data_IF_525718042655
#
_entry.id   IF_525718042655
#
_cell.length_a   1.000
_cell.length_b   1.000
_cell.length_c   1.000
_cell.angle_alpha   90.00
_cell.angle_beta   90.00
_cell.angle_gamma   90.00
#
_symmetry.space_group_name_H-M   'P 1'
#
loop_
_entity.id
_entity.type
_entity.pdbx_description
1 polymer ?
#
# COMPACT_ATOMS: atom_id res chain seq x y z
N UNK A 1 -12.17 -14.84 -1.58
CA UNK A 1 -11.61 -15.44 -0.10
C UNK A 1 -11.50 -16.79 -0.20
N UNK A 2 -10.47 -16.74 0.92
CA UNK A 2 -9.75 -18.43 1.33
C UNK A 2 -10.20 -18.41 2.76
N UNK A 3 -10.52 -19.27 3.33
CA UNK A 3 -10.56 -19.98 4.65
C UNK A 3 -10.38 -19.25 5.53
N UNK A 4 -8.35 -19.06 5.69
CA UNK A 4 -8.31 -18.01 6.59
C UNK A 4 -8.97 -16.46 6.56
N UNK A 5 -8.94 -16.03 5.09
CA UNK A 5 -9.84 -14.56 5.23
C UNK A 5 -11.13 -14.72 5.63
N UNK A 6 -11.97 -15.78 5.73
CA UNK A 6 -13.45 -16.14 6.03
C UNK A 6 -13.17 -15.82 7.57
N UNK A 7 -12.06 -17.03 8.33
CA UNK A 7 -11.63 -16.67 9.78
C UNK A 7 -12.03 -15.74 10.39
N UNK A 8 -10.55 -14.50 9.40
CA UNK A 8 -10.29 -13.09 9.99
C UNK A 8 -11.66 -12.36 9.86
N UNK A 9 -12.91 -12.74 8.68
CA UNK A 9 -13.60 -11.87 8.81
C UNK A 9 -14.83 -12.20 9.51
N UNK A 10 -14.86 -13.17 9.90
CA UNK A 10 -16.38 -13.88 11.22
C UNK A 10 -15.52 -13.24 12.54
N UNK A 11 -13.82 -13.58 12.39
CA UNK A 11 -13.49 -12.71 13.99
C UNK A 11 -13.43 -11.51 13.95
N UNK A 12 -13.78 -10.76 13.02
CA UNK A 12 -13.65 -9.54 13.11
C UNK A 12 -15.13 -8.80 13.18
N UNK A 13 -16.27 -9.91 12.93
CA UNK A 13 -17.51 -9.66 13.16
C UNK A 13 -18.49 -9.61 14.67
N UNK A 14 -17.49 -10.86 15.03
CA UNK A 14 -17.33 -11.07 16.41
C UNK A 14 -16.79 -10.56 17.67
N UNK A 15 -16.14 -9.20 17.24
CA UNK A 15 -15.48 -8.14 18.14
C UNK A 15 -16.33 -7.64 18.29
N UNK A 16 -17.44 -7.51 16.77
CA UNK A 16 -18.71 -6.34 17.22
C UNK A 16 -19.71 -7.06 18.03
N UNK A 17 -20.38 -8.35 17.85
CA UNK A 17 -21.79 -8.53 18.00
C UNK A 17 -21.63 -9.73 18.99
N UNK A 18 -20.05 -10.16 19.70
CA UNK A 18 -20.33 -11.82 20.29
C UNK A 18 -20.35 -13.16 19.54
N UNK A 19 -20.57 -13.44 18.68
CA UNK A 19 -20.67 -14.70 17.81
C UNK A 19 -19.89 -15.44 18.44
N UNK A 20 -20.07 -16.55 18.92
CA UNK A 20 -19.09 -17.70 18.61
C UNK A 20 -18.82 -18.19 17.26
N UNK A 21 -18.00 -18.51 16.65
CA UNK A 21 -17.36 -18.71 15.09
C UNK A 21 -16.89 -20.47 15.55
N UNK A 22 -17.17 -21.45 14.82
CA UNK A 22 -16.87 -22.56 14.84
C UNK A 22 -16.34 -23.37 13.53
N UNK A 23 -15.64 -24.32 13.31
CA UNK A 23 -15.64 -24.36 11.59
C UNK A 23 -16.84 -24.83 10.87
N UNK A 24 -17.79 -25.19 11.37
CA UNK A 24 -18.69 -25.10 10.44
C UNK A 24 -19.30 -23.96 10.17
N UNK A 25 -19.35 -22.88 10.51
CA UNK A 25 -19.50 -21.67 10.43
C UNK A 25 -18.32 -21.03 9.34
N UNK A 26 -17.74 -21.50 9.52
CA UNK A 26 -16.64 -20.38 8.28
C UNK A 26 -16.30 -21.33 7.15
N UNK A 27 -16.99 -22.74 7.50
CA UNK A 27 -17.63 -23.50 6.11
C UNK A 27 -18.50 -23.23 5.63
N UNK A 28 -19.65 -22.89 5.85
CA UNK A 28 -20.96 -22.20 5.86
C UNK A 28 -20.84 -21.13 4.86
N UNK A 29 -19.88 -19.93 5.68
CA UNK A 29 -19.60 -18.62 5.06
C UNK A 29 -18.84 -18.64 4.19
N UNK A 30 -17.85 -20.02 4.06
CA UNK A 30 -16.84 -19.72 2.63
C UNK A 30 -17.58 -20.01 1.37
N UNK A 31 -18.32 -20.76 1.68
CA UNK A 31 -19.56 -21.00 0.83
C UNK A 31 -20.67 -20.32 0.29
N UNK A 32 -21.25 -19.11 1.07
CA UNK A 32 -21.63 -17.98 1.10
C UNK A 32 -20.92 -16.68 0.60
N UNK A 33 -19.82 -16.67 0.80
CA UNK A 33 -19.07 -15.35 0.40
C UNK A 33 -17.63 -15.54 -0.16
N UNK A 34 -17.38 -16.96 -0.06
CA UNK A 34 -16.11 -17.16 -0.45
C UNK A 34 -16.09 -16.52 -2.20
N UNK A 35 -16.70 -15.78 -3.08
CA UNK A 35 -16.73 -15.75 -4.24
C UNK A 35 -16.09 -14.06 -4.14
N UNK A 36 -16.31 -13.67 -2.94
CA UNK A 36 -16.17 -12.33 -2.82
C UNK A 36 -14.73 -11.76 -2.74
N UNK A 37 -14.07 -10.51 -3.15
CA UNK A 37 -12.83 -10.00 -2.84
C UNK A 37 -12.76 -9.96 -0.83
N UNK A 38 -11.86 -10.03 -0.16
CA UNK A 38 -11.56 -9.98 1.26
C UNK A 38 -11.32 -8.80 2.05
N UNK A 39 -11.01 -8.08 0.92
CA UNK A 39 -11.00 -6.30 1.66
C UNK A 39 -12.34 -5.59 1.37
N UNK A 40 -13.11 -5.92 0.54
CA UNK A 40 -14.91 -5.45 0.31
C UNK A 40 -15.22 -5.66 1.37
N UNK A 41 -15.57 -7.10 1.56
CA UNK A 41 -16.32 -7.81 3.09
C UNK A 41 -15.54 -6.77 3.85
N UNK A 42 -14.39 -6.74 3.95
CA UNK A 42 -13.91 -5.82 4.87
C UNK A 42 -15.22 -4.66 5.51
N UNK A 43 -15.03 -3.91 4.44
CA UNK A 43 -15.19 -2.43 4.29
C UNK A 43 -16.81 -2.69 4.70
N UNK A 44 -17.27 -3.79 4.04
CA UNK A 44 -18.83 -4.06 3.98
C UNK A 44 -19.09 -4.21 5.66
N UNK A 45 -18.12 -5.01 6.10
CA UNK A 45 -18.65 -5.31 7.68
C UNK A 45 -18.38 -3.98 8.59
N UNK A 46 -17.14 -3.39 8.65
CA UNK A 46 -17.22 -1.99 9.35
C UNK A 46 -18.31 -0.90 9.11
N UNK A 47 -18.78 -0.97 7.87
CA UNK A 47 -19.78 -0.01 7.57
C UNK A 47 -20.62 -0.03 8.08
N UNK A 48 -21.43 -1.78 8.48
CA UNK A 48 -22.65 -1.77 8.77
C UNK A 48 -22.70 -1.69 10.17
N UNK A 49 -21.49 -2.11 11.14
CA UNK A 49 -21.50 -1.91 12.31
C UNK A 49 -21.38 -0.38 13.00
N UNK A 50 -20.93 0.64 11.76
CA UNK A 50 -21.26 1.76 11.85
C UNK A 50 -22.49 2.69 12.26
N UNK A 51 -23.66 1.74 10.67
CA UNK A 51 -24.51 2.74 10.66
C UNK A 51 -25.79 1.99 11.38
N UNK A 52 -25.58 0.70 11.82
CA UNK A 52 -26.49 -0.40 12.61
C UNK A 52 -26.07 -1.44 13.65
N UNK A 53 -26.61 -1.50 14.71
CA UNK A 53 -26.03 -2.71 15.36
C UNK A 53 -27.25 -4.14 15.08
N UNK A 54 -27.27 -4.32 14.35
CA UNK A 54 -28.04 -5.73 14.01
C UNK A 54 -27.36 -6.13 13.63
N UNK A 55 -27.08 -8.11 13.35
CA UNK A 55 -26.92 -8.68 13.65
C UNK A 55 -26.53 -8.73 12.13
N UNK A 56 -25.26 -9.07 11.42
CA UNK A 56 -25.27 -9.31 9.95
C UNK A 56 -24.89 -10.67 9.81
N UNK A 57 -25.41 -10.54 8.44
CA UNK A 57 -25.25 -11.77 7.71
C UNK A 57 -24.95 -12.29 6.17
N UNK A 58 -24.42 -13.11 5.78
CA UNK A 58 -23.50 -13.19 4.61
C UNK A 58 -24.50 -12.11 3.58
N UNK A 59 -25.47 -12.59 3.26
CA UNK A 59 -26.69 -11.79 2.09
C UNK A 59 -26.38 -10.30 2.37
N UNK A 60 -26.42 -9.75 3.82
CA UNK A 60 -25.84 -8.23 3.75
C UNK A 60 -24.64 -8.24 3.27
N UNK A 61 -23.59 -8.71 3.56
CA UNK A 61 -22.17 -8.44 3.04
C UNK A 61 -22.29 -8.62 1.86
N UNK A 62 -23.09 -9.57 1.08
CA UNK A 62 -23.08 -9.23 -0.77
C UNK A 62 -23.64 -8.41 -1.16
N UNK A 63 -24.80 -7.82 -0.55
CA UNK A 63 -25.88 -6.53 -1.18
C UNK A 63 -24.90 -5.47 -0.88
N UNK A 64 -24.08 -5.08 0.17
CA UNK A 64 -22.83 -4.18 0.40
C UNK A 64 -21.46 -4.48 -0.35
N UNK A 65 -20.83 -5.38 -0.54
CA UNK A 65 -20.01 -6.03 -1.26
C UNK A 65 -20.29 -5.32 -2.75
N UNK A 66 -21.81 -5.44 -3.21
CA UNK A 66 -22.28 -5.20 -4.43
C UNK A 66 -22.39 -3.61 -4.79
N UNK A 67 -22.71 -3.25 -3.97
CA UNK A 67 -22.93 -1.84 -3.84
C UNK A 67 -21.66 -1.41 -3.88
N UNK A 68 -20.55 -1.50 -3.32
CA UNK A 68 -19.34 -1.23 -2.80
C UNK A 68 -18.41 -1.31 -4.62
N UNK A 69 -18.92 -2.12 -4.96
CA UNK A 69 -18.18 -2.78 -6.92
C UNK A 69 -18.83 -1.30 -7.83
N UNK A 70 -20.62 -1.45 -7.68
CA UNK A 70 -21.39 -0.80 -8.35
C UNK A 70 -21.13 1.01 -8.39
N UNK A 71 -20.39 1.42 -7.14
CA UNK A 71 -20.00 2.72 -6.50
C UNK A 71 -18.53 2.81 -7.46
N UNK A 72 -18.02 1.53 -7.44
CA UNK A 72 -16.77 1.79 -8.16
C UNK A 72 -16.68 2.01 -9.88
N UNK A 73 -17.32 1.42 -10.55
CA UNK A 73 -17.66 1.38 -11.73
C UNK A 73 -18.54 2.72 -11.87
N UNK A 74 -19.79 3.21 -11.24
CA UNK A 74 -20.05 4.44 -11.59
C UNK A 74 -19.59 5.78 -11.56
N UNK A 75 -18.60 6.01 -10.64
CA UNK A 75 -17.57 7.20 -10.59
C UNK A 75 -16.73 7.68 -11.37
N UNK A 76 -16.24 6.43 -11.85
CA UNK A 76 -15.22 6.44 -12.91
C UNK A 76 -15.43 6.20 -14.77
N UNK A 77 -14.70 6.40 -14.99
CA UNK A 77 -14.71 6.39 -16.70
C UNK A 77 -14.00 4.77 -16.87
N UNK A 78 -14.56 4.17 -17.60
CA UNK A 78 -13.98 2.91 -17.41
C UNK A 78 -12.85 2.77 -19.21
N UNK A 79 -11.22 2.17 -18.89
CA UNK A 79 -11.11 2.30 -20.02
C UNK A 79 -11.62 1.68 -21.22
N UNK A 80 -11.08 2.22 -22.03
CA UNK A 80 -12.03 1.66 -23.77
C UNK A 80 -11.02 0.19 -23.89
N UNK A 81 -11.63 -0.85 -24.66
CA UNK A 81 -10.75 -1.93 -25.26
C UNK A 81 -10.10 -1.11 -26.60
N UNK A 82 -8.79 -1.86 -26.93
CA UNK A 82 -8.18 -1.56 -27.89
C UNK A 82 -8.44 -1.33 -29.17
N UNK A 83 -8.17 -0.32 -30.26
CA UNK A 83 -8.52 -0.99 -31.65
C UNK A 83 -8.56 -1.84 -32.40
N UNK A 84 -7.81 -2.58 -32.12
CA UNK A 84 -7.68 -4.45 -32.51
C UNK A 84 -8.62 -5.38 -31.69
N UNK A 85 -9.03 -5.14 -30.05
CA UNK A 85 -9.78 -5.79 -29.59
C UNK A 85 -11.43 -5.18 -30.40
N UNK A 86 -11.79 -4.18 -30.68
CA UNK A 86 -12.98 -3.53 -30.52
C UNK A 86 -13.56 -3.79 -32.21
N UNK A 87 -12.13 -4.31 -33.43
CA UNK A 87 -12.58 -4.81 -34.78
C UNK A 87 -14.25 -5.93 -34.32
N UNK A 88 -13.88 -6.66 -33.23
CA UNK A 88 -15.00 -7.84 -33.21
C UNK A 88 -15.98 -7.65 -32.16
N UNK A 89 -17.26 -7.36 -32.23
CA UNK A 89 -18.03 -7.16 -31.20
C UNK A 89 -18.04 -8.54 -30.15
N UNK A 90 -17.74 -9.52 -30.27
CA UNK A 90 -17.89 -10.90 -29.39
C UNK A 90 -16.38 -10.26 -29.10
N UNK A 91 -15.21 -10.00 -29.09
CA UNK A 91 -14.29 -9.76 -28.31
C UNK A 91 -14.56 -8.55 -27.76
N UNK A 92 -14.86 -7.20 -28.61
CA UNK A 92 -15.26 -5.92 -27.35
C UNK A 92 -16.09 -6.47 -26.17
N UNK A 93 -17.19 -7.01 -26.86
CA UNK A 93 -18.22 -7.73 -24.80
C UNK A 93 -17.64 -8.43 -24.45
N UNK A 94 -16.70 -9.20 -24.41
CA UNK A 94 -16.07 -10.04 -23.49
C UNK A 94 -14.62 -8.89 -22.81
N UNK A 95 -13.98 -8.19 -23.40
CA UNK A 95 -13.13 -7.40 -23.28
C UNK A 95 -13.53 -6.26 -22.12
N UNK A 96 -14.74 -5.80 -22.32
CA UNK A 96 -15.50 -5.17 -21.54
C UNK A 96 -16.06 -5.28 -20.00
N UNK A 97 -16.52 -6.75 -20.42
CA UNK A 97 -16.83 -7.64 -19.26
C UNK A 97 -15.78 -7.64 -18.61
N UNK A 98 -14.39 -8.00 -18.97
CA UNK A 98 -13.88 -8.00 -18.05
C UNK A 98 -12.75 -6.84 -17.08
N UNK A 99 -12.94 -5.94 -18.41
CA UNK A 99 -12.49 -4.94 -17.53
C UNK A 99 -13.55 -4.22 -16.12
N UNK A 100 -14.77 -4.19 -16.52
CA UNK A 100 -16.19 -4.47 -15.37
C UNK A 100 -16.02 -5.28 -14.03
N UNK A 101 -15.32 -6.13 -14.22
CA UNK A 101 -15.15 -7.24 -13.54
C UNK A 101 -13.84 -6.65 -12.58
N UNK A 102 -12.56 -6.41 -13.23
CA UNK A 102 -11.51 -6.10 -12.50
C UNK A 102 -11.59 -4.69 -12.11
N UNK A 103 -12.31 -3.69 -12.23
CA UNK A 103 -12.68 -2.64 -11.82
C UNK A 103 -13.81 -2.58 -10.22
N UNK A 104 -14.65 -3.63 -10.72
CA UNK A 104 -15.42 -3.97 -9.58
C UNK A 104 -14.79 -4.19 -8.44
N UNK A 105 -13.89 -5.28 -9.00
CA UNK A 105 -13.28 -5.93 -7.16
C UNK A 105 -11.73 -4.92 -7.22
N UNK A 106 -11.98 -4.23 -7.34
CA UNK A 106 -11.13 -2.66 -7.10
C UNK A 106 -9.38 -3.28 -7.65
N UNK A 107 -9.26 -3.72 -8.58
CA UNK A 107 -7.81 -4.12 -9.59
C UNK A 107 -8.24 -3.11 -10.25
N UNK A 108 -8.03 -2.26 -10.49
CA UNK A 108 -7.84 -1.28 -11.26
C UNK A 108 -7.05 -1.59 -12.86
N UNK A 109 -7.33 -1.32 -13.79
CA UNK A 109 -6.45 -1.63 -15.20
C UNK A 109 -5.84 -0.33 -15.34
N UNK A 110 -5.42 0.14 -14.56
CA UNK A 110 -3.97 0.99 -14.76
C UNK A 110 -3.15 0.40 -15.78
N UNK A 111 -2.45 1.22 -16.79
CA UNK A 111 -1.39 0.96 -17.31
C UNK A 111 -0.58 1.49 -16.17
N UNK A 112 0.36 1.11 -14.92
CA UNK A 112 0.80 1.76 -14.60
C UNK A 112 2.12 2.58 -15.91
N UNK A 113 2.22 3.85 -15.45
CA UNK A 113 3.44 4.16 -16.37
C UNK A 113 4.06 3.16 -16.89
N UNK A 114 4.21 3.25 -17.90
CA UNK A 114 5.52 1.67 -17.89
C UNK A 114 6.71 2.15 -17.74
N UNK A 115 7.00 2.49 -16.35
CA UNK A 115 8.24 2.08 -15.73
C UNK A 115 7.99 0.48 -15.29
N UNK A 116 8.57 -0.09 -15.79
CA UNK A 116 8.90 -1.63 -16.41
C UNK A 116 8.10 -2.22 -15.07
N UNK A 117 6.77 -2.93 -15.26
CA UNK A 117 5.74 -3.43 -13.95
C UNK A 117 6.92 -4.47 -12.81
N UNK A 118 7.08 -4.34 -11.92
CA UNK A 118 7.85 -5.25 -11.13
C UNK A 118 9.59 -5.35 -11.58
N UNK A 119 9.96 -5.26 -13.12
CA UNK A 119 11.89 -5.19 -12.90
C UNK A 119 12.09 -4.00 -11.76
N UNK A 120 13.00 -5.22 -11.52
CA UNK A 120 14.04 -4.77 -10.47
C UNK A 120 14.71 -3.79 -11.30
N UNK A 121 15.14 -2.32 -10.77
CA UNK A 121 16.12 -1.77 -11.35
C UNK A 121 17.45 -2.16 -12.50
N UNK A 122 17.30 -1.66 -13.68
CA UNK A 122 18.32 -2.35 -14.72
C UNK A 122 19.36 -2.61 -13.97
N UNK A 123 20.36 -3.44 -14.36
CA UNK A 123 21.78 -3.57 -13.80
C UNK A 123 22.56 -2.61 -13.91
N UNK A 124 22.65 -1.54 -15.36
CA UNK A 124 23.19 -0.46 -15.44
C UNK A 124 22.69 0.74 -14.18
N UNK A 125 21.13 1.04 -14.13
CA UNK A 125 20.67 1.59 -12.78
C UNK A 125 21.37 1.32 -11.68
N UNK A 126 21.57 -0.20 -11.01
CA UNK A 126 21.93 -0.60 -10.17
C UNK A 126 23.44 -0.41 -9.58
N UNK A 127 23.95 -0.14 -10.91
CA UNK A 127 25.46 0.11 -11.01
C UNK A 127 25.77 1.77 -11.02
N UNK A 128 25.55 2.13 -11.66
CA UNK A 128 24.87 3.70 -11.71
C UNK A 128 24.48 4.39 -10.40
N UNK A 129 23.93 3.52 -9.42
CA UNK A 129 24.12 4.23 -8.11
C UNK A 129 25.38 3.58 -7.35
N UNK A 130 25.95 4.77 -7.21
CA UNK A 130 26.85 5.24 -5.97
C UNK A 130 26.70 4.27 -5.01
N UNK A 131 28.08 3.50 -4.12
CA UNK A 131 27.92 3.44 -2.62
C UNK A 131 27.33 4.41 -2.08
N UNK A 132 27.46 5.91 -2.18
CA UNK A 132 27.37 6.94 -1.80
C UNK A 132 25.28 7.58 -1.82
N UNK A 133 25.09 7.25 -2.98
CA UNK A 133 23.60 7.28 -3.66
C UNK A 133 22.57 6.00 -2.52
N UNK A 134 23.28 4.56 -1.88
CA UNK A 134 23.08 3.74 -0.91
C UNK A 134 23.16 4.34 0.22
N UNK A 135 24.49 4.61 0.79
CA UNK A 135 24.43 5.27 2.03
C UNK A 135 23.54 6.42 2.48
N UNK A 136 23.15 7.26 1.38
CA UNK A 136 22.37 8.39 1.88
C UNK A 136 21.28 7.97 1.77
N UNK A 137 20.89 7.17 1.02
CA UNK A 137 19.03 6.50 1.25
C UNK A 137 19.10 5.76 3.45
N UNK A 138 20.25 5.29 3.50
CA UNK A 138 20.34 4.43 4.41
C UNK A 138 20.43 5.25 5.47
N UNK A 139 21.05 6.42 5.70
CA UNK A 139 21.39 7.42 6.32
C UNK A 139 19.95 8.19 6.87
N UNK A 140 19.03 8.21 5.83
CA UNK A 140 17.76 9.44 6.06
C UNK A 140 16.66 8.53 6.44
N UNK A 141 16.73 6.49 6.87
CA UNK A 141 15.83 6.11 7.43
C UNK A 141 15.79 6.21 8.89
N UNK A 142 16.95 6.99 9.58
CA UNK A 142 16.61 7.20 10.80
C UNK A 142 16.54 8.77 11.37
N UNK A 143 16.38 9.39 12.37
CA UNK A 143 16.60 10.64 13.03
C UNK A 143 18.17 10.65 12.89
N UNK A 144 18.74 11.96 12.83
CA UNK A 144 20.00 12.33 13.00
C UNK A 144 20.37 11.99 14.35
N UNK A 145 21.35 11.69 15.22
CA UNK A 145 21.45 11.76 16.44
C UNK A 145 22.69 12.97 16.76
N UNK A 146 22.98 13.61 16.07
CA UNK A 146 23.58 14.87 15.83
C UNK A 146 23.02 15.81 16.78
N UNK A 147 22.85 15.72 18.32
CA UNK A 147 22.01 16.79 19.02
C UNK A 147 21.49 18.75 18.78
N UNK A 148 22.49 18.88 17.81
CA UNK A 148 22.42 20.32 17.01
C UNK A 148 21.57 20.19 15.64
N UNK A 149 21.47 19.31 15.21
CA UNK A 149 20.67 18.43 13.61
C UNK A 149 19.50 18.47 13.67
N UNK A 150 18.32 18.97 13.01
CA UNK A 150 17.00 19.12 13.45
C UNK A 150 16.18 17.87 12.36
N UNK A 151 17.09 17.47 11.68
CA UNK A 151 16.83 16.36 10.58
C UNK A 151 16.02 15.32 11.03
N UNK A 152 14.59 14.92 10.93
CA UNK A 152 14.07 14.22 10.91
C UNK A 152 14.13 12.82 10.26
N UNK A 153 13.88 11.46 10.44
CA UNK A 153 13.36 10.41 9.55
C UNK A 153 12.89 10.91 8.15
N UNK A 154 13.61 10.29 7.21
CA UNK A 154 13.26 11.08 5.91
C UNK A 154 13.48 12.72 5.61
N UNK A 155 14.41 13.23 6.79
CA UNK A 155 14.78 14.86 5.78
C UNK A 155 16.22 14.28 5.64
N UNK A 156 17.05 15.40 4.57
CA UNK A 156 18.53 15.17 4.37
C UNK A 156 18.85 16.25 5.62
N UNK A 157 20.22 15.93 6.21
CA UNK A 157 20.85 16.69 7.44
C UNK A 157 20.87 18.25 7.48
N UNK A 158 20.69 19.01 8.00
CA UNK A 158 20.82 20.70 8.19
C UNK A 158 21.64 21.07 9.20
N UNK A 159 21.65 22.36 9.02
CA UNK A 159 22.92 23.00 9.62
C UNK A 159 21.63 23.64 11.10
N UNK A 160 20.62 24.17 10.92
CA UNK A 160 19.64 24.62 11.23
C UNK A 160 18.12 24.44 10.53
N UNK A 161 17.27 24.99 11.00
CA UNK A 161 15.71 24.59 10.63
C UNK A 161 15.62 25.57 9.46
N UNK A 162 16.25 26.22 9.40
CA UNK A 162 15.55 27.70 8.54
C UNK A 162 17.00 27.60 7.65
N UNK A 163 18.21 27.06 7.35
CA UNK A 163 19.11 26.56 6.29
C UNK A 163 18.90 25.48 5.32
N UNK A 164 19.47 25.72 4.07
CA UNK A 164 19.59 24.66 3.09
C UNK A 164 20.17 23.24 3.61
N UNK A 165 19.66 22.40 3.58
CA UNK A 165 19.61 21.32 3.67
C UNK A 165 21.37 20.94 3.19
N UNK A 166 22.10 20.31 3.93
CA UNK A 166 23.76 19.58 3.69
C UNK A 166 23.40 18.81 2.01
N UNK A 167 24.57 18.88 1.50
CA UNK A 167 24.75 18.29 -0.22
C UNK A 167 25.08 16.65 0.89
N UNK A 168 25.80 16.70 2.07
CA UNK A 168 26.14 15.22 2.52
C UNK A 168 25.58 15.23 4.03
N UNK A 169 25.28 13.76 4.43
CA UNK A 169 25.10 13.53 5.55
C UNK A 169 25.71 13.43 7.10
N UNK A 170 25.51 13.86 8.08
CA UNK A 170 26.08 13.66 8.95
C UNK A 170 27.09 11.91 9.61
N UNK A 171 27.91 11.72 9.54
CA UNK A 171 28.75 10.40 9.57
C UNK A 171 27.74 9.36 10.96
N UNK A 172 27.83 10.39 11.94
CA UNK A 172 27.11 9.41 13.09
C UNK A 172 25.65 9.27 12.57
N UNK A 173 24.89 9.75 11.58
CA UNK A 173 23.41 9.40 11.12
C UNK A 173 23.86 7.99 10.03
N UNK A 174 24.64 7.67 9.81
CA UNK A 174 24.98 6.40 8.63
C UNK A 174 25.56 5.50 9.88
N UNK A 175 26.06 5.89 10.76
CA UNK A 175 26.24 4.61 12.02
C UNK A 175 25.06 4.23 12.94
N UNK A 176 24.61 4.99 12.96
CA UNK A 176 23.15 5.22 13.62
C UNK A 176 21.89 4.02 12.62
N UNK A 177 21.95 4.59 11.56
CA UNK A 177 21.38 3.97 10.38
C UNK A 177 21.70 1.71 9.98
N UNK A 178 23.07 1.70 10.11
CA UNK A 178 24.26 0.67 10.61
C UNK A 178 24.10 -0.25 11.66
N UNK A 179 23.43 0.33 12.49
CA UNK A 179 23.22 -0.40 13.93
C UNK A 179 24.79 -0.22 14.92
N UNK A 180 25.42 1.13 14.34
CA UNK A 180 27.00 0.86 14.92
C UNK A 180 26.75 2.25 16.01
N UNK A 181 27.55 2.62 17.31
CA UNK A 181 27.68 3.29 17.94
C UNK A 181 27.77 4.65 17.47
N UNK A 182 27.01 5.51 17.77
CA UNK A 182 27.43 7.60 17.23
C UNK A 182 28.84 7.64 17.41
N UNK A 183 29.66 8.02 16.60
CA UNK A 183 30.55 9.31 16.93
C UNK A 183 29.77 10.42 17.72
N UNK A 184 30.58 11.10 18.50
CA UNK A 184 30.20 12.37 18.64
C UNK A 184 30.36 13.61 17.62
N UNK A 185 29.81 14.24 17.28
CA UNK A 185 30.42 15.16 16.22
C UNK A 185 30.35 16.52 17.01
N UNK A 186 31.46 17.21 16.93
CA UNK A 186 31.48 18.77 17.49
C UNK A 186 30.88 19.76 16.01
N UNK A 187 30.04 20.91 16.22
CA UNK A 187 29.78 21.95 15.16
C UNK A 187 30.54 22.44 13.87
N UNK A 188 31.79 22.41 14.82
CA UNK A 188 32.95 22.80 13.79
C UNK A 188 33.50 22.51 13.32
N UNK A 189 33.53 21.06 13.22
CA UNK A 189 34.31 19.79 12.07
C UNK A 189 33.12 19.85 10.96
N UNK A 190 32.37 19.73 11.13
CA UNK A 190 31.19 19.62 9.46
C UNK A 190 31.39 21.12 8.61
N UNK A 191 32.57 21.86 8.60
CA UNK A 191 32.72 23.46 7.43
C UNK A 191 33.78 23.11 6.97
N UNK A 192 34.38 21.85 6.95
CA UNK A 192 36.30 21.76 6.34
C UNK A 192 36.16 21.16 5.26
N UNK A 193 35.20 20.41 5.07
CA UNK A 193 35.17 19.52 3.59
C UNK A 193 34.19 19.41 2.46
N UNK A 194 34.04 20.94 1.58
CA UNK A 194 33.78 21.35 0.51
C UNK A 194 35.19 22.07 -0.16
N UNK A 195 36.00 21.24 -0.98
CA UNK A 195 36.53 21.77 -2.11
C UNK A 195 36.53 20.88 -3.12
#
# INVERSE_FOLDING_TARGET
>A
MTDDEVVDLLTLMASFDRRTVGDADVDAWLMAVGDLPFADAKVAVVKHYRESREWLMPADVRRAVRAIREERIKVRPLPAPTPDEAVDPRVYKQRMADIIHRVGNGKMPFRAITAGGGAEPSTEYQEARSQEDRDRVLAQTVPCPVDWCPALAGEPCRPSPTQEPLTTWHPSRLQVARGEEPRPINKQSTAGEAS
#
